data_IF_850653593892
#
_entry.id   IF_850653593892
#
_cell.length_a   1.000
_cell.length_b   1.000
_cell.length_c   1.000
_cell.angle_alpha   90.00
_cell.angle_beta   90.00
_cell.angle_gamma   90.00
#
_symmetry.space_group_name_H-M   'P 1'
#
loop_
_entity.id
_entity.type
_entity.pdbx_description
1 polymer ?
#
# COMPACT_ATOMS: atom_id res chain seq x y z
N UNK A 1 -51.28 -9.39 10.17
CA UNK A 1 -49.59 -8.89 9.34
C UNK A 1 -48.86 -8.87 10.49
N UNK A 2 -47.98 -9.43 10.38
CA UNK A 2 -46.91 -9.38 11.38
C UNK A 2 -45.84 -8.80 10.40
N UNK A 3 -45.17 -7.66 11.07
CA UNK A 3 -43.92 -7.13 10.10
C UNK A 3 -43.25 -8.33 10.72
N UNK A 4 -42.16 -8.60 9.00
CA UNK A 4 -41.42 -9.23 9.29
C UNK A 4 -40.14 -8.38 9.41
N UNK A 5 -39.25 -8.79 10.47
CA UNK A 5 -38.30 -7.97 11.10
C UNK A 5 -37.45 -7.14 10.23
N UNK A 6 -37.14 -6.30 9.53
CA UNK A 6 -36.33 -5.51 8.46
C UNK A 6 -34.66 -6.03 8.76
N UNK A 7 -34.36 -6.45 8.01
CA UNK A 7 -32.63 -6.85 8.80
C UNK A 7 -32.29 -5.57 8.88
N UNK A 8 -31.79 -5.70 10.50
CA UNK A 8 -31.14 -4.74 10.84
C UNK A 8 -30.05 -4.48 9.85
N UNK A 9 -29.61 -3.26 9.45
CA UNK A 9 -28.75 -2.81 8.39
C UNK A 9 -27.65 -2.99 9.61
N UNK A 10 -26.30 -3.64 9.03
CA UNK A 10 -24.95 -3.89 9.39
C UNK A 10 -24.84 -2.54 10.30
N UNK A 11 -24.75 -2.48 11.71
CA UNK A 11 -23.83 -1.47 12.46
C UNK A 11 -22.28 -0.70 11.39
N UNK A 12 -21.11 -2.18 11.41
CA UNK A 12 -20.09 -1.20 10.97
C UNK A 12 -20.51 -2.38 8.80
N UNK A 13 -19.75 -1.81 8.49
CA UNK A 13 -19.46 -2.36 7.50
C UNK A 13 -18.19 -2.43 7.19
N UNK A 14 -17.50 -3.47 7.28
CA UNK A 14 -15.66 -3.59 6.80
C UNK A 14 -15.42 -3.94 5.34
N UNK A 15 -13.84 -3.25 5.41
CA UNK A 15 -13.64 -2.73 4.21
C UNK A 15 -12.08 -3.66 3.72
N UNK A 16 -11.56 -4.50 2.84
CA UNK A 16 -10.57 -5.31 3.29
C UNK A 16 -9.56 -4.49 2.79
N UNK A 17 -8.38 -4.56 3.78
CA UNK A 17 -7.03 -3.48 3.38
C UNK A 17 -5.67 -4.70 2.91
N UNK A 18 -5.58 -4.19 1.81
CA UNK A 18 -4.16 -4.59 1.25
C UNK A 18 -2.74 -4.45 1.79
N UNK A 19 -2.99 -3.91 2.16
CA UNK A 19 -1.52 -2.50 2.53
C UNK A 19 -0.61 -2.02 1.28
N UNK A 20 0.46 -2.28 1.17
CA UNK A 20 1.57 -2.13 0.28
C UNK A 20 1.00 -2.71 -1.34
N UNK A 21 0.49 -3.84 -0.68
CA UNK A 21 -0.14 -4.74 -2.54
C UNK A 21 -0.57 -4.24 -2.78
N UNK A 22 -1.63 -3.00 -2.97
CA UNK A 22 -2.40 -2.03 -3.46
C UNK A 22 -1.56 -1.69 -4.82
N UNK A 23 -0.78 -1.34 -4.39
CA UNK A 23 0.60 -0.87 -5.79
C UNK A 23 0.33 -2.29 -6.76
N UNK A 24 0.66 -3.57 -6.11
CA UNK A 24 0.75 -4.87 -7.24
C UNK A 24 -0.04 -5.07 -7.68
N UNK A 25 -1.35 -4.25 -7.50
CA UNK A 25 -3.38 -5.51 -7.81
C UNK A 25 -3.68 -4.14 -8.63
N UNK A 26 -3.49 -4.56 -10.13
CA UNK A 26 -4.04 -3.20 -10.99
C UNK A 26 -5.68 -3.46 -11.04
N UNK A 27 -6.31 -4.61 -10.59
CA UNK A 27 -7.93 -4.81 -10.72
C UNK A 27 -8.25 -4.35 -9.04
N UNK A 28 -7.48 -4.25 -8.05
CA UNK A 28 -7.69 -4.28 -7.04
C UNK A 28 -6.51 -3.44 -5.82
N UNK A 29 -6.90 -1.92 -6.19
CA UNK A 29 -5.66 -0.83 -6.33
C UNK A 29 -6.39 0.28 -5.43
N UNK A 30 -5.69 0.83 -4.46
CA UNK A 30 -6.58 2.11 -3.79
C UNK A 30 -7.64 2.97 -4.84
N UNK A 31 -7.08 3.02 -6.07
CA UNK A 31 -8.14 3.65 -6.65
C UNK A 31 -9.83 2.97 -6.94
N UNK A 32 -9.04 1.32 -7.03
CA UNK A 32 -10.48 0.69 -6.79
C UNK A 32 -11.66 0.62 -5.45
N UNK A 33 -10.69 0.99 -4.21
CA UNK A 33 -11.07 1.16 -3.25
C UNK A 33 -11.99 2.50 -3.20
N UNK A 34 -11.55 3.63 -3.20
CA UNK A 34 -11.91 4.75 -3.16
C UNK A 34 -13.21 5.17 -4.46
N UNK A 35 -13.36 3.92 -5.55
CA UNK A 35 -14.48 3.80 -6.37
C UNK A 35 -15.66 3.16 -5.54
N UNK A 36 -15.26 2.29 -4.95
CA UNK A 36 -16.39 1.44 -4.18
C UNK A 36 -17.29 2.26 -3.05
N UNK A 37 -16.07 3.17 -1.98
CA UNK A 37 -16.75 4.16 -0.88
C UNK A 37 -17.81 4.88 -1.87
N UNK A 38 -17.01 5.85 -2.62
CA UNK A 38 -17.92 6.60 -3.25
C UNK A 38 -19.17 6.31 -4.26
N UNK A 39 -18.99 4.58 -4.32
CA UNK A 39 -20.43 3.95 -4.88
C UNK A 39 -21.76 4.33 -4.00
N UNK A 40 -20.95 3.78 -2.65
CA UNK A 40 -22.07 3.64 -1.19
C UNK A 40 -21.61 5.25 -0.56
N UNK A 41 -21.61 6.31 -1.09
CA UNK A 41 -21.64 7.76 -0.93
C UNK A 41 -20.68 7.75 0.64
N UNK A 42 -19.45 7.29 1.11
CA UNK A 42 -18.75 6.70 2.19
C UNK A 42 -18.16 8.16 2.20
N UNK A 43 -17.82 9.10 3.25
CA UNK A 43 -17.27 10.43 3.33
C UNK A 43 -16.23 10.63 4.54
N UNK A 44 -16.12 9.35 4.79
CA UNK A 44 -15.33 9.37 6.00
C UNK A 44 -15.33 7.79 6.57
N UNK A 45 -14.25 7.11 6.17
CA UNK A 45 -13.88 5.65 7.24
C UNK A 45 -13.18 5.71 8.53
N UNK A 46 -13.21 4.30 9.11
CA UNK A 46 -12.69 4.18 10.15
C UNK A 46 -11.26 3.53 10.18
N UNK A 47 -10.39 4.11 10.27
CA UNK A 47 -8.71 3.36 10.25
C UNK A 47 -8.60 2.71 11.26
N UNK A 48 -8.92 1.11 10.88
CA UNK A 48 -8.71 -0.38 11.19
C UNK A 48 -7.31 -0.77 10.98
N UNK A 49 -6.55 -0.46 10.13
CA UNK A 49 -5.24 -0.85 9.76
C UNK A 49 -4.11 -0.38 10.04
N UNK A 50 -2.76 -1.28 9.58
CA UNK A 50 -1.68 -1.09 10.42
C UNK A 50 -1.59 0.94 10.13
N UNK A 51 -0.37 1.21 11.24
CA UNK A 51 0.02 2.41 11.53
C UNK A 51 0.93 3.16 10.02
N UNK A 52 1.12 2.43 9.30
CA UNK A 52 2.25 3.11 7.76
C UNK A 52 1.51 4.02 7.51
N UNK A 53 2.51 5.06 7.49
CA UNK A 53 2.43 6.21 7.15
C UNK A 53 1.87 6.34 5.59
N UNK A 54 2.90 5.42 4.94
CA UNK A 54 2.90 5.98 3.50
C UNK A 54 1.99 4.77 2.82
N UNK A 55 0.65 4.11 3.69
CA UNK A 55 -0.19 3.46 3.02
C UNK A 55 -0.76 4.36 1.87
N UNK A 56 -0.82 3.35 0.74
CA UNK A 56 -1.27 4.09 -0.42
C UNK A 56 -2.79 4.57 -0.22
N UNK A 57 -3.28 3.96 0.88
CA UNK A 57 -5.40 4.56 1.09
C UNK A 57 -5.40 5.84 1.52
N UNK A 58 -3.71 6.36 2.12
CA UNK A 58 -3.35 7.92 3.15
C UNK A 58 -3.16 9.11 2.29
N UNK A 59 -2.94 8.41 1.12
CA UNK A 59 -2.74 9.50 -0.06
C UNK A 59 -4.31 9.34 -0.78
N UNK A 60 -4.60 8.20 -1.03
CA UNK A 60 -5.88 8.03 -2.11
C UNK A 60 -7.26 8.76 -1.55
N UNK A 61 -7.37 8.30 -0.30
CA UNK A 61 -8.44 8.69 0.18
C UNK A 61 -9.11 10.22 0.64
N UNK A 62 -8.02 10.53 1.11
CA UNK A 62 -7.83 12.02 1.40
C UNK A 62 -8.14 12.96 0.09
N UNK A 63 -7.36 12.67 -0.69
CA UNK A 63 -7.30 13.17 -2.45
C UNK A 63 -8.72 12.99 -2.86
N UNK A 64 -9.49 11.70 -2.38
CA UNK A 64 -10.75 11.54 -2.90
C UNK A 64 -12.01 12.37 -2.37
N UNK A 65 -11.30 12.90 -1.19
CA UNK A 65 -12.25 13.94 -0.48
C UNK A 65 -13.01 12.70 0.52
N UNK A 66 -12.53 11.74 1.35
CA UNK A 66 -12.90 10.91 2.05
C UNK A 66 -11.85 11.01 3.12
N UNK A 67 -12.62 11.55 4.68
CA UNK A 67 -11.81 11.31 5.64
C UNK A 67 -11.66 10.61 6.33
N UNK A 68 -10.40 10.37 6.83
CA UNK A 68 -9.75 8.65 7.94
C UNK A 68 -10.07 9.37 8.98
N UNK A 69 -10.33 8.55 10.16
CA UNK A 69 -11.04 8.78 11.27
C UNK A 69 -10.08 7.77 11.62
N UNK A 70 -8.56 8.32 12.91
CA UNK A 70 -7.91 7.68 13.03
C UNK A 70 -8.45 7.18 14.98
N UNK A 71 -7.61 6.09 15.49
CA UNK A 71 -7.21 5.72 16.92
C UNK A 71 -7.88 4.40 16.99
N UNK A 72 -8.56 3.35 16.24
CA UNK A 72 -8.87 1.78 16.86
C UNK A 72 -7.51 1.08 16.48
N UNK A 73 -6.20 1.23 16.02
CA UNK A 73 -5.37 0.27 16.27
C UNK A 73 -4.47 0.91 17.35
N UNK A 74 -3.55 -0.36 17.96
CA UNK A 74 -2.82 0.30 19.09
C UNK A 74 -1.34 -0.66 18.40
N UNK A 75 -0.36 0.19 19.57
CA UNK A 75 1.38 -0.16 18.97
C UNK A 75 1.45 -1.78 19.43
N UNK A 76 1.65 -2.37 18.21
CA UNK A 76 2.26 -3.89 17.91
C UNK A 76 3.26 -4.65 18.31
N UNK A 77 4.25 -3.42 17.48
CA UNK A 77 5.83 -3.67 17.57
C UNK A 77 6.43 -4.35 18.82
N UNK A 78 6.07 -4.68 20.10
CA UNK A 78 6.74 -5.50 20.98
C UNK A 78 5.91 -7.24 20.36
N UNK A 79 5.17 -7.28 20.05
CA UNK A 79 4.27 -8.65 19.32
C UNK A 79 5.47 -9.28 18.24
N UNK A 80 5.93 -8.22 17.61
CA UNK A 80 6.56 -9.04 16.62
C UNK A 80 8.23 -8.38 17.00
N UNK A 81 8.96 -8.58 18.35
CA UNK A 81 10.15 -8.47 19.11
C UNK A 81 9.66 -9.77 19.98
N UNK A 82 8.59 -10.33 20.62
CA UNK A 82 8.43 -11.52 21.22
C UNK A 82 8.66 -12.66 20.08
N UNK A 83 7.17 -12.58 19.18
CA UNK A 83 7.66 -13.23 18.02
C UNK A 83 9.19 -14.00 17.56
N UNK A 84 10.04 -12.37 16.98
CA UNK A 84 11.83 -12.89 17.21
C UNK A 84 12.44 -13.96 17.83
N UNK A 85 12.08 -13.43 19.57
CA UNK A 85 12.53 -14.31 20.34
C UNK A 85 12.42 -15.65 20.18
N UNK A 86 11.12 -15.85 20.42
CA UNK A 86 10.71 -17.57 19.91
C UNK A 86 10.76 -17.34 19.22
N UNK A 87 11.22 -17.67 18.08
CA UNK A 87 11.57 -18.25 16.48
C UNK A 87 13.42 -18.46 16.77
N UNK A 88 13.66 -17.29 17.45
CA UNK A 88 15.65 -17.76 18.15
C UNK A 88 15.36 -18.78 18.72
N UNK A 89 14.15 -19.24 19.86
CA UNK A 89 13.99 -20.77 20.91
C UNK A 89 13.92 -21.52 20.46
N UNK A 90 12.94 -21.42 19.21
CA UNK A 90 12.68 -22.70 18.56
C UNK A 90 13.40 -23.33 17.63
N UNK A 91 14.51 -22.68 17.15
CA UNK A 91 15.66 -23.08 15.89
C UNK A 91 16.63 -23.75 16.74
N UNK A 92 17.22 -23.33 17.77
CA UNK A 92 17.42 -24.60 19.11
C UNK A 92 17.07 -25.89 19.25
N UNK A 93 15.91 -26.27 19.00
CA UNK A 93 15.73 -27.83 19.16
C UNK A 93 14.71 -28.07 18.02
N UNK A 94 14.86 -29.50 18.08
CA UNK A 94 14.56 -30.28 16.65
C UNK A 94 13.15 -30.44 16.40
N UNK A 95 12.22 -30.50 17.30
CA UNK A 95 10.36 -30.16 17.25
C UNK A 95 10.62 -28.92 16.85
N UNK A 96 11.16 -27.60 17.38
CA UNK A 96 11.00 -26.29 17.40
C UNK A 96 10.85 -26.23 15.90
N UNK A 97 12.16 -26.68 14.84
CA UNK A 97 12.62 -26.24 13.55
C UNK A 97 11.21 -26.91 12.69
N UNK A 98 11.17 -28.11 12.91
CA UNK A 98 9.75 -28.81 12.73
C UNK A 98 8.41 -28.12 12.42
N UNK A 99 7.99 -27.26 13.90
CA UNK A 99 6.97 -26.30 13.74
C UNK A 99 7.10 -25.23 13.48
N UNK A 100 8.06 -24.64 12.81
CA UNK A 100 8.85 -23.51 12.05
C UNK A 100 8.74 -23.57 10.61
N UNK A 101 9.15 -24.94 10.18
CA UNK A 101 8.90 -25.07 8.71
C UNK A 101 7.54 -25.31 8.48
N UNK A 102 6.68 -26.04 9.70
CA UNK A 102 5.03 -25.83 8.97
C UNK A 102 4.38 -24.75 8.68
N UNK A 103 4.46 -23.72 10.40
CA UNK A 103 4.14 -22.93 9.77
C UNK A 103 4.99 -21.60 8.72
N UNK A 104 5.86 -21.63 8.49
CA UNK A 104 6.50 -21.06 7.32
C UNK A 104 6.19 -21.59 6.34
N UNK A 105 5.57 -22.80 5.41
CA UNK A 105 5.04 -23.67 4.33
C UNK A 105 3.39 -22.58 4.64
N UNK A 106 2.48 -22.43 5.76
CA UNK A 106 1.22 -22.13 5.23
C UNK A 106 1.45 -19.93 5.08
N UNK A 107 2.73 -19.71 5.78
CA UNK A 107 3.25 -18.64 5.57
C UNK A 107 3.13 -18.20 4.07
N UNK A 108 3.54 -19.29 3.44
CA UNK A 108 4.19 -18.93 1.78
C UNK A 108 2.93 -19.67 1.27
N UNK A 109 2.01 -20.61 1.59
CA UNK A 109 1.19 -20.61 0.80
C UNK A 109 0.39 -19.72 0.96
N UNK A 110 -0.20 -18.87 1.83
CA UNK A 110 -0.95 -17.54 1.79
C UNK A 110 -0.43 -16.24 1.31
N UNK A 111 1.16 -16.23 1.54
CA UNK A 111 2.13 -15.22 0.17
C UNK A 111 1.57 -15.39 -0.96
N UNK A 112 1.32 -17.02 -1.89
CA UNK A 112 1.09 -17.17 -3.02
C UNK A 112 0.21 -16.28 -3.32
N UNK A 113 -1.27 -16.72 -2.56
CA UNK A 113 -2.82 -16.05 -3.07
C UNK A 113 -2.92 -14.47 -2.79
N UNK A 114 -2.01 -14.43 -2.03
CA UNK A 114 -1.93 -13.06 -1.61
C UNK A 114 -1.27 -11.58 -2.86
N UNK A 115 -0.04 -12.69 -3.66
CA UNK A 115 0.68 -12.03 -4.72
C UNK A 115 -0.56 -12.52 -6.18
N UNK A 116 -1.00 -13.67 -6.56
CA UNK A 116 -2.05 -13.92 -6.80
C UNK A 116 -2.55 -12.68 -7.84
N UNK A 117 -3.34 -11.90 -9.17
CA UNK A 117 -3.68 -11.13 -9.38
C UNK A 117 -5.09 -11.11 -8.75
N UNK A 118 -5.30 -10.23 -8.32
CA UNK A 118 -6.50 -9.70 -7.48
C UNK A 118 -7.85 -9.23 -7.81
N UNK A 119 -9.00 -9.58 -7.91
CA UNK A 119 -10.01 -8.99 -8.26
C UNK A 119 -10.93 -9.05 -7.01
N UNK A 120 -12.09 -8.32 -7.09
CA UNK A 120 -13.02 -7.86 -5.86
C UNK A 120 -13.61 -9.47 -5.75
N UNK A 121 -13.89 -9.84 -6.62
CA UNK A 121 -14.91 -11.37 -6.72
C UNK A 121 -13.68 -12.18 -5.84
N UNK A 122 -12.57 -11.86 -6.14
CA UNK A 122 -11.65 -12.89 -5.52
C UNK A 122 -11.85 -13.18 -3.54
N UNK A 123 -11.69 -11.95 -3.03
CA UNK A 123 -12.04 -11.48 -1.71
C UNK A 123 -12.08 -12.45 -1.06
N UNK A 124 -13.74 -12.91 -1.32
CA UNK A 124 -14.24 -13.89 -0.62
C UNK A 124 -12.92 -15.52 0.06
N UNK A 125 -11.99 -16.06 -1.45
CA UNK A 125 -11.41 -16.89 -1.39
C UNK A 125 -10.39 -16.46 -0.13
N UNK A 126 -9.80 -15.23 -0.45
CA UNK A 126 -8.80 -14.82 0.00
C UNK A 126 -8.98 -14.64 1.80
N UNK A 127 -10.25 -14.42 2.26
CA UNK A 127 -10.25 -14.46 3.11
C UNK A 127 -10.52 -16.01 4.34
N UNK A 128 -11.35 -16.91 3.45
CA UNK A 128 -10.86 -18.56 3.30
C UNK A 128 -9.28 -18.72 3.96
N UNK A 129 -8.33 -18.15 3.09
CA UNK A 129 -7.21 -18.89 2.60
C UNK A 129 -6.70 -17.79 4.34
N UNK A 130 -7.00 -16.64 4.50
CA UNK A 130 -6.19 -15.74 5.81
C UNK A 130 -7.17 -16.98 7.14
N UNK A 131 -8.17 -17.11 6.64
CA UNK A 131 -8.59 -17.67 8.28
C UNK A 131 -8.04 -19.60 8.52
N UNK A 132 -7.55 -19.99 6.94
CA UNK A 132 -6.68 -21.04 7.13
C UNK A 132 -5.21 -21.17 7.24
N UNK A 133 -4.40 -20.13 7.13
CA UNK A 133 -3.58 -19.89 7.69
C UNK A 133 -3.56 -19.07 9.20
N UNK A 134 -4.52 -18.50 9.86
CA UNK A 134 -4.18 -18.08 11.31
C UNK A 134 -4.58 -19.60 11.82
N UNK A 135 -5.36 -20.17 11.65
CA UNK A 135 -6.08 -21.18 12.37
C UNK A 135 -4.55 -22.37 12.24
N UNK A 136 -3.81 -22.44 10.90
CA UNK A 136 -2.25 -23.66 11.32
C UNK A 136 -1.38 -22.90 12.12
N UNK A 137 -1.38 -21.58 12.18
CA UNK A 137 -0.38 -20.98 12.53
C UNK A 137 -0.19 -21.26 14.30
N UNK A 138 -1.90 -21.20 14.74
CA UNK A 138 -2.09 -21.26 16.37
C UNK A 138 -1.81 -23.05 16.48
N UNK A 139 -1.79 -23.73 15.39
CA UNK A 139 -1.76 -24.75 15.81
C UNK A 139 -0.49 -25.55 16.15
N UNK A 140 0.08 -24.96 15.08
CA UNK A 140 1.38 -25.04 15.26
C UNK A 140 2.69 -24.16 16.34
N UNK A 141 2.10 -22.86 16.52
CA UNK A 141 3.04 -22.12 17.19
C UNK A 141 2.53 -21.72 19.02
N UNK A 142 1.39 -22.49 18.67
CA UNK A 142 0.27 -21.95 19.71
C UNK A 142 -0.20 -20.17 19.79
N UNK A 143 -0.96 -19.68 20.81
CA UNK A 143 -1.51 -18.46 20.68
C UNK A 143 -0.86 -17.41 21.54
N UNK A 144 -0.09 -16.38 21.42
CA UNK A 144 0.84 -15.74 21.64
C UNK A 144 1.87 -15.18 20.94
N UNK A 145 3.53 -15.48 21.34
CA UNK A 145 3.99 -14.78 20.65
C UNK A 145 4.31 -15.93 18.98
N UNK A 146 3.62 -16.69 18.87
CA UNK A 146 3.63 -17.55 17.83
C UNK A 146 2.85 -16.67 16.64
N UNK A 147 1.55 -16.53 17.26
CA UNK A 147 0.78 -15.60 16.56
C UNK A 147 0.73 -13.85 16.05
N UNK A 148 1.89 -13.73 16.54
CA UNK A 148 1.87 -12.59 17.01
C UNK A 148 0.82 -11.49 18.02
N UNK A 149 0.64 -12.47 19.14
CA UNK A 149 -0.64 -12.17 20.02
C UNK A 149 -2.05 -11.75 19.05
N UNK A 150 -2.12 -12.34 17.60
CA UNK A 150 -3.31 -12.31 16.63
C UNK A 150 -4.60 -12.15 17.89
N UNK A 151 -5.34 -13.30 18.91
CA UNK A 151 -6.72 -13.14 19.25
C UNK A 151 -6.35 -12.06 19.88
N UNK A 152 -5.52 -11.55 20.45
CA UNK A 152 -5.92 -10.80 21.93
C UNK A 152 -5.69 -9.13 21.06
N UNK A 153 -4.90 -9.13 19.70
CA UNK A 153 -5.01 -7.99 18.96
C UNK A 153 -6.47 -7.94 18.28
N UNK A 154 -6.99 -9.07 18.11
CA UNK A 154 -8.53 -8.92 17.16
C UNK A 154 -9.27 -8.39 18.45
N UNK A 155 -8.97 -8.58 19.61
CA UNK A 155 -10.12 -8.51 20.99
C UNK A 155 -9.99 -6.94 21.33
N UNK A 156 -8.72 -6.61 21.29
CA UNK A 156 -8.73 -4.82 21.22
C UNK A 156 -9.00 -4.06 20.57
N UNK A 157 -9.19 -4.24 19.34
CA UNK A 157 -9.79 -4.07 17.90
C UNK A 157 -10.82 -3.88 17.96
N UNK A 158 -11.75 -5.53 17.91
CA UNK A 158 -13.22 -5.28 18.51
C UNK A 158 -13.68 -4.46 19.56
N UNK A 159 -12.99 -4.51 20.48
CA UNK A 159 -13.33 -3.14 21.46
C UNK A 159 -13.52 -1.39 21.42
N UNK A 160 -12.75 -1.34 20.33
CA UNK A 160 -12.36 -0.28 20.21
C UNK A 160 -13.43 0.32 18.87
N UNK A 161 -13.80 -0.90 18.29
CA UNK A 161 -14.76 -0.60 17.60
C UNK A 161 -16.19 -0.62 17.76
N UNK A 162 -16.27 -1.55 19.48
CA UNK A 162 -17.85 -1.46 19.47
C UNK A 162 -18.67 -0.40 20.13
N UNK A 163 -19.81 -0.14 19.32
CA UNK A 163 -19.97 0.79 19.41
C UNK A 163 -20.20 1.66 18.35
N UNK A 164 -19.39 2.04 17.68
CA UNK A 164 -18.63 2.63 16.34
C UNK A 164 -19.99 2.26 15.41
N UNK A 165 -19.95 3.58 14.57
CA UNK A 165 -20.94 3.17 12.94
C UNK A 165 -20.17 3.64 11.75
N UNK A 166 -20.60 2.65 10.30
CA UNK A 166 -19.91 3.54 9.50
C UNK A 166 -19.30 2.37 8.28
N UNK A 167 -18.54 2.40 8.04
CA UNK A 167 -17.21 2.14 7.08
C UNK A 167 -15.92 2.09 7.86
N UNK A 168 -15.22 0.49 8.07
CA UNK A 168 -13.88 -0.01 8.45
C UNK A 168 -13.06 -0.24 7.49
N UNK A 169 -12.07 0.39 7.31
CA UNK A 169 -10.59 -0.15 6.73
C UNK A 169 -9.76 -1.17 7.60
N UNK A 170 -10.55 -2.40 7.32
CA UNK A 170 -9.10 -3.83 8.54
C UNK A 170 -8.44 -4.44 7.57
N UNK A 171 -7.06 -4.66 7.76
CA UNK A 171 -6.26 -5.40 7.58
C UNK A 171 -6.81 -6.91 6.36
N UNK A 172 -6.68 -7.16 5.64
CA UNK A 172 -7.67 -8.98 5.20
C UNK A 172 -7.56 -9.74 5.85
N UNK A 173 -6.21 -9.72 6.20
CA UNK A 173 -6.53 -11.06 6.71
C UNK A 173 -6.85 -11.08 8.26
N UNK A 174 -6.77 -9.79 9.20
CA UNK A 174 -7.79 -9.43 10.80
C UNK A 174 -9.59 -9.94 10.66
N UNK A 175 -9.55 -9.52 9.39
CA UNK A 175 -10.97 -9.81 8.55
C UNK A 175 -12.09 -10.66 9.08
N UNK A 176 -11.80 -12.15 8.95
CA UNK A 176 -12.14 -13.24 9.43
C UNK A 176 -12.14 -13.57 11.06
N UNK A 177 -11.39 -12.81 11.83
CA UNK A 177 -11.51 -13.07 13.10
C UNK A 177 -11.96 -11.63 13.88
N UNK A 178 -12.26 -10.10 13.05
CA UNK A 178 -12.93 -9.43 13.26
C UNK A 178 -14.38 -9.65 13.21
N UNK A 179 -14.75 -10.31 12.10
CA UNK A 179 -16.46 -10.80 12.18
C UNK A 179 -16.83 -11.10 13.05
N UNK A 180 -16.06 -12.69 13.54
CA UNK A 180 -16.64 -13.14 14.59
C UNK A 180 -16.73 -12.84 16.30
N UNK A 181 -15.82 -11.45 16.18
CA UNK A 181 -16.48 -10.43 17.41
C UNK A 181 -17.35 -9.93 17.46
N UNK A 182 -17.04 -8.98 16.15
CA UNK A 182 -18.62 -8.02 15.84
C UNK A 182 -19.54 -8.74 15.48
N UNK A 183 -20.74 -8.90 16.17
CA UNK A 183 -22.14 -9.17 15.23
C UNK A 183 -22.98 -8.33 14.83
N UNK A 184 -22.63 -7.30 14.96
CA UNK A 184 -23.65 -6.34 14.05
C UNK A 184 -22.24 -5.76 12.79
N UNK A 185 -21.22 -6.31 12.34
CA UNK A 185 -20.65 -5.86 11.45
C UNK A 185 -20.96 -7.15 10.30
N UNK A 186 -20.57 -6.45 9.03
CA UNK A 186 -20.12 -7.38 7.39
C UNK A 186 -19.73 -6.96 6.60
N UNK A 187 -18.86 -7.66 5.87
CA UNK A 187 -18.27 -7.52 5.08
C UNK A 187 -18.70 -6.98 3.90
N UNK A 188 -17.99 -5.93 3.70
CA UNK A 188 -18.67 -5.04 2.09
C UNK A 188 -18.95 -6.31 0.97
N UNK A 189 -19.89 -5.74 0.08
CA UNK A 189 -20.19 -6.48 -0.81
C UNK A 189 -19.92 -5.87 -2.16
N UNK A 190 -18.91 -6.91 -2.67
CA UNK A 190 -17.92 -6.76 -3.42
C UNK A 190 -17.89 -7.80 -4.37
N UNK A 191 -19.03 -8.58 -4.93
CA UNK A 191 -18.95 -9.12 -6.03
C UNK A 191 -19.17 -8.45 -7.29
N UNK A 192 -20.34 -7.85 -7.53
CA UNK A 192 -20.27 -6.59 -8.61
C UNK A 192 -19.61 -5.45 -8.95
N UNK A 193 -18.47 -5.38 -8.30
CA UNK A 193 -17.12 -4.63 -8.19
C UNK A 193 -16.23 -4.79 -9.42
N UNK A 194 -16.19 -3.59 -10.36
CA UNK A 194 -15.18 -3.75 -11.37
C UNK A 194 -14.37 -2.92 -11.65
N UNK A 195 -13.13 -2.85 -11.56
CA UNK A 195 -12.20 -1.45 -11.35
C UNK A 195 -12.82 -0.28 -12.68
N UNK A 196 -12.79 0.88 -12.20
CA UNK A 196 -13.21 1.88 -12.97
C UNK A 196 -11.84 2.59 -13.62
N UNK A 197 -12.30 3.66 -13.92
CA UNK A 197 -11.25 4.65 -14.16
C UNK A 197 -10.38 5.33 -13.52
N UNK A 198 -11.07 5.52 -12.04
CA UNK A 198 -9.57 5.84 -11.05
C UNK A 198 -8.61 4.39 -10.96
N UNK A 199 -9.13 3.34 -10.87
CA UNK A 199 -8.41 2.23 -10.62
C UNK A 199 -7.45 2.11 -11.97
N UNK A 200 -8.16 2.44 -13.05
CA UNK A 200 -7.23 2.36 -14.52
C UNK A 200 -6.03 3.08 -13.86
N UNK A 201 -5.89 4.49 -14.19
CA UNK A 201 -5.33 5.33 -13.57
C UNK A 201 -4.32 5.30 -12.77
N UNK A 202 -4.65 4.54 -11.36
CA UNK A 202 -4.03 4.77 -10.66
C UNK A 202 -2.96 3.35 -11.08
N UNK A 203 -3.49 1.65 -11.66
CA UNK A 203 -2.83 0.85 -11.85
C UNK A 203 -1.51 1.53 -13.17
N UNK A 204 -1.34 1.95 -14.18
CA UNK A 204 -0.64 2.62 -14.79
C UNK A 204 0.12 3.03 -13.98
N UNK A 205 -0.06 4.08 -13.14
CA UNK A 205 0.99 5.00 -12.38
C UNK A 205 2.09 4.16 -11.06
N UNK A 206 1.23 3.06 -11.15
CA UNK A 206 1.90 1.99 -9.98
C UNK A 206 2.87 1.08 -10.40
N UNK A 207 2.10 0.62 -12.22
CA UNK A 207 3.21 0.43 -12.80
C UNK A 207 4.81 0.45 -12.88
N UNK A 208 4.12 2.21 -13.73
CA UNK A 208 5.19 3.31 -13.86
C UNK A 208 6.33 3.18 -12.65
N UNK A 209 6.05 3.38 -11.35
CA UNK A 209 6.82 3.72 -10.54
C UNK A 209 7.34 2.52 -10.36
N UNK A 210 7.01 1.10 -10.57
CA UNK A 210 7.76 0.19 -10.52
C UNK A 210 8.59 -0.36 -10.82
N UNK A 211 8.49 -0.29 -12.23
CA UNK A 211 9.55 -0.78 -13.76
C UNK A 211 10.12 -1.66 -13.67
N UNK A 212 9.62 -2.76 -14.05
CA UNK A 212 10.34 -4.40 -14.26
C UNK A 212 10.94 -4.21 -15.93
N UNK A 213 12.23 -5.24 -15.48
CA UNK A 213 12.98 -5.16 -17.20
C UNK A 213 12.26 -5.68 -17.87
N UNK A 214 10.95 -6.70 -17.81
CA UNK A 214 10.43 -7.10 -18.92
C UNK A 214 9.10 -5.44 -19.46
N UNK A 215 9.06 -4.56 -19.24
CA UNK A 215 8.63 -3.46 -19.27
C UNK A 215 8.52 -3.19 -20.83
N UNK A 216 7.44 -2.59 -21.58
CA UNK A 216 8.02 -2.04 -23.30
C UNK A 216 7.69 -0.72 -22.32
N UNK A 217 8.81 0.07 -22.65
CA UNK A 217 8.90 1.36 -21.58
C UNK A 217 8.56 2.19 -22.62
N UNK A 218 8.16 2.25 -23.76
CA UNK A 218 7.58 3.19 -24.93
C UNK A 218 6.14 2.99 -24.55
N UNK A 219 5.58 1.71 -24.93
CA UNK A 219 3.88 1.97 -24.43
C UNK A 219 3.50 2.15 -23.35
N UNK A 220 4.57 1.75 -22.05
CA UNK A 220 4.16 3.09 -21.11
C UNK A 220 4.09 4.39 -21.02
N UNK A 221 5.32 5.15 -21.39
CA UNK A 221 5.47 6.38 -22.02
C UNK A 221 4.26 6.97 -22.36
N UNK A 222 3.59 6.35 -23.55
CA UNK A 222 2.73 6.96 -24.59
C UNK A 222 1.09 6.59 -23.61
N UNK A 223 0.95 5.20 -22.85
CA UNK A 223 -0.55 5.36 -22.30
C UNK A 223 -0.01 6.64 -20.92
N UNK A 224 1.30 6.90 -20.16
CA UNK A 224 1.10 7.75 -19.16
C UNK A 224 1.05 9.87 -20.24
N UNK A 225 1.41 9.75 -21.28
CA UNK A 225 1.36 11.17 -21.82
C UNK A 225 -0.21 11.25 -21.80
N UNK A 226 -1.12 9.86 -22.79
CA UNK A 226 -2.39 10.18 -22.50
C UNK A 226 -2.88 10.68 -21.76
N UNK A 227 -2.70 10.08 -20.36
CA UNK A 227 -3.76 10.35 -19.41
C UNK A 227 -3.76 12.14 -19.10
N UNK A 228 -4.98 12.52 -18.62
CA UNK A 228 -4.59 13.56 -17.65
C UNK A 228 -4.97 13.84 -16.45
N UNK A 229 -4.75 12.62 -15.32
CA UNK A 229 -5.06 12.72 -14.12
C UNK A 229 -6.40 12.73 -13.90
N UNK A 230 -6.48 12.51 -12.41
CA UNK A 230 -7.40 12.40 -11.66
C UNK A 230 -7.28 12.93 -10.53
N UNK A 231 -8.20 12.85 -9.71
CA UNK A 231 -7.89 13.56 -7.70
C UNK A 231 -6.85 13.08 -6.93
N UNK A 232 -7.06 11.03 -7.42
CA UNK A 232 -5.95 9.99 -6.73
C UNK A 232 -4.69 10.28 -7.19
N UNK A 233 -4.98 10.52 -8.69
CA UNK A 233 -3.61 10.31 -9.76
C UNK A 233 -3.72 11.39 -10.25
N UNK A 234 -2.64 12.67 -9.70
CA UNK A 234 -2.62 13.89 -10.55
C UNK A 234 -2.22 13.60 -11.45
N UNK A 235 -2.26 14.76 -12.35
CA UNK A 235 -0.92 14.99 -13.82
C UNK A 235 0.06 14.68 -13.35
N UNK A 236 0.73 15.64 -12.30
CA UNK A 236 1.89 15.50 -11.30
C UNK A 236 2.76 13.99 -11.37
N UNK A 237 1.96 13.42 -10.55
CA UNK A 237 1.96 11.67 -10.92
C UNK A 237 2.53 11.16 -11.78
N UNK A 238 1.77 10.98 -13.12
CA UNK A 238 1.89 10.68 -14.13
C UNK A 238 2.95 11.10 -14.67
N UNK A 239 3.62 12.62 -14.72
CA UNK A 239 4.79 12.80 -15.34
C UNK A 239 5.98 12.75 -14.48
N UNK A 240 6.07 12.60 -13.29
CA UNK A 240 6.79 12.18 -12.26
C UNK A 240 7.33 10.75 -12.61
N UNK A 241 6.29 9.85 -13.09
CA UNK A 241 6.38 8.17 -12.86
C UNK A 241 7.14 8.01 -14.32
N UNK A 242 6.82 8.84 -15.47
CA UNK A 242 7.04 8.93 -17.00
C UNK A 242 8.47 8.99 -16.91
N UNK A 243 8.72 10.61 -16.06
CA UNK A 243 10.31 10.95 -15.64
C UNK A 243 11.08 9.62 -14.89
N UNK A 244 10.65 9.20 -14.35
CA UNK A 244 11.61 7.95 -13.86
C UNK A 244 11.70 7.17 -14.77
N UNK A 245 10.82 6.21 -16.02
CA UNK A 245 11.23 5.97 -17.01
C UNK A 245 12.10 6.68 -17.82
N UNK A 246 12.33 8.06 -18.24
CA UNK A 246 13.20 8.65 -19.14
C UNK A 246 14.51 8.69 -17.92
N UNK A 247 14.53 8.75 -16.19
CA UNK A 247 15.92 8.69 -15.84
C UNK A 247 16.71 7.01 -16.27
N UNK A 248 15.48 6.11 -16.00
CA UNK A 248 16.36 4.66 -16.38
C UNK A 248 16.88 4.49 -17.76
N UNK A 249 16.44 5.10 -18.64
CA UNK A 249 17.17 4.68 -19.99
C UNK A 249 18.35 6.10 -20.36
N UNK A 250 18.39 7.06 -19.58
CA UNK A 250 19.29 7.67 -19.20
C UNK A 250 19.33 9.33 -20.13
N UNK A 251 18.17 9.58 -20.75
CA UNK A 251 17.17 10.57 -20.98
C UNK A 251 17.17 11.75 -19.59
N UNK A 252 18.77 11.98 -19.01
CA UNK A 252 18.37 12.89 -18.21
C UNK A 252 17.27 14.12 -18.22
N UNK A 253 17.76 14.91 -19.75
CA UNK A 253 16.78 16.24 -20.22
C UNK A 253 15.60 15.68 -20.09
N UNK A 254 14.51 14.90 -20.79
CA UNK A 254 13.35 14.48 -20.67
C UNK A 254 12.94 14.53 -19.37
N UNK A 255 13.65 13.47 -18.28
CA UNK A 255 13.49 13.31 -17.13
C UNK A 255 12.88 14.57 -16.22
N UNK A 256 14.37 15.52 -16.74
CA UNK A 256 14.31 16.97 -15.53
C UNK A 256 13.09 17.31 -16.14
N UNK A 257 12.51 18.13 -16.99
CA UNK A 257 11.53 18.39 -17.76
C UNK A 257 10.42 18.49 -17.44
N UNK A 258 10.11 17.03 -17.61
CA UNK A 258 8.65 16.27 -16.70
C UNK A 258 8.74 16.20 -15.29
N UNK A 259 10.11 16.29 -14.01
CA UNK A 259 9.81 16.63 -12.87
C UNK A 259 10.10 18.13 -12.63
N UNK A 260 10.40 18.98 -12.87
CA UNK A 260 10.18 20.55 -12.79
C UNK A 260 8.50 20.73 -13.38
N UNK A 261 8.40 20.31 -14.29
CA UNK A 261 7.10 20.15 -14.21
C UNK A 261 6.19 19.77 -13.26
N UNK A 262 6.54 18.59 -12.83
CA UNK A 262 5.52 17.95 -12.09
C UNK A 262 5.54 18.62 -10.81
N UNK A 263 6.91 19.25 -10.32
CA UNK A 263 6.81 20.20 -8.95
C UNK A 263 6.31 21.16 -9.22
N UNK A 264 6.20 21.78 -10.29
CA UNK A 264 5.32 22.96 -10.42
C UNK A 264 3.98 22.88 -10.36
N UNK A 265 3.49 21.77 -10.27
CA UNK A 265 1.97 21.70 -10.67
C UNK A 265 1.65 21.14 -9.56
N UNK A 266 2.54 20.92 -8.17
CA UNK A 266 2.40 20.57 -6.92
C UNK A 266 1.16 21.42 -6.25
N UNK A 267 -0.08 21.22 -6.17
CA UNK A 267 -1.05 22.20 -5.62
C UNK A 267 -1.73 21.39 -4.26
N UNK A 268 -2.02 21.81 -4.00
CA UNK A 268 -2.49 21.67 -2.26
C UNK A 268 -1.93 20.38 -1.84
N UNK A 269 -1.99 20.27 -0.59
CA UNK A 269 -1.71 19.29 0.62
C UNK A 269 -1.78 17.26 0.20
N UNK A 270 -2.32 17.30 -1.21
CA UNK A 270 -2.77 16.09 -1.26
C UNK A 270 -2.58 15.55 -3.08
N UNK A 271 -1.62 14.75 -2.92
CA UNK A 271 -1.64 13.37 -2.39
C UNK A 271 -0.27 13.34 -1.81
N UNK A 272 -0.51 13.75 -0.33
CA UNK A 272 0.73 13.86 0.58
C UNK A 272 2.14 13.27 0.97
N UNK A 273 2.19 11.93 0.07
CA UNK A 273 3.65 12.01 -0.50
C UNK A 273 4.39 12.07 -1.51
N UNK A 274 3.48 13.07 -2.87
CA UNK A 274 4.05 13.29 -4.03
C UNK A 274 5.44 13.92 -3.93
N UNK A 275 4.91 15.23 -3.10
CA UNK A 275 6.28 16.22 -3.39
C UNK A 275 7.34 15.92 -2.84
N UNK A 276 7.51 14.42 -1.89
CA UNK A 276 8.96 14.15 -1.61
C UNK A 276 9.24 12.92 -2.63
N UNK A 277 8.83 12.21 -3.20
CA UNK A 277 8.96 11.82 -4.11
C UNK A 277 9.27 12.42 -5.51
N UNK A 278 8.64 13.65 -6.07
CA UNK A 278 8.85 14.56 -6.84
C UNK A 278 10.16 15.31 -6.82
N UNK A 279 10.58 15.64 -5.79
CA UNK A 279 11.54 16.10 -5.40
C UNK A 279 13.06 15.59 -4.87
N UNK A 280 12.78 14.40 -4.38
CA UNK A 280 13.93 13.24 -4.48
C UNK A 280 14.07 12.66 -5.88
N UNK A 281 13.55 12.55 -6.48
CA UNK A 281 13.91 12.22 -8.26
C UNK A 281 14.61 13.28 -8.67
N UNK A 282 13.60 14.40 -8.72
CA UNK A 282 14.76 15.55 -9.29
C UNK A 282 15.91 16.07 -8.63
N UNK A 283 16.26 15.18 -7.61
CA UNK A 283 17.52 15.58 -6.73
C UNK A 283 18.44 14.57 -7.49
N UNK A 284 18.28 13.05 -7.89
CA UNK A 284 18.70 12.11 -8.61
C UNK A 284 19.86 12.30 -9.82
N UNK A 285 17.94 13.17 -10.53
CA UNK A 285 18.57 13.51 -12.19
C UNK A 285 19.63 14.87 -12.20
N UNK A 286 19.74 16.07 -11.10
CA UNK A 286 20.56 16.53 -10.87
C UNK A 286 21.85 16.51 -11.00
N UNK A 287 22.39 15.60 -10.14
CA UNK A 287 23.30 14.63 -9.38
C UNK A 287 23.55 14.20 -10.82
N UNK A 288 23.17 13.36 -11.44
CA UNK A 288 23.21 12.62 -12.96
C UNK A 288 24.18 13.46 -13.63
N UNK A 289 23.26 14.71 -13.86
CA UNK A 289 23.54 16.06 -14.72
C UNK A 289 24.99 16.69 -14.14
N UNK A 290 25.56 15.78 -12.94
CA UNK A 290 26.33 17.36 -12.49
C UNK A 290 26.27 18.49 -11.87
N UNK A 291 24.76 19.00 -11.54
CA UNK A 291 24.40 19.83 -10.94
C UNK A 291 24.11 19.54 -9.82
N UNK A 292 25.30 19.33 -8.88
CA UNK A 292 25.37 18.86 -7.39
C UNK A 292 24.82 19.94 -6.31
N UNK A 293 25.47 21.31 -6.57
CA UNK A 293 24.64 22.15 -5.80
C UNK A 293 23.36 22.40 -5.86
N UNK A 294 22.48 22.09 -6.78
CA UNK A 294 20.97 21.81 -7.02
C UNK A 294 20.67 20.91 -6.40
N UNK A 295 21.45 19.82 -6.54
CA UNK A 295 21.03 18.57 -6.22
C UNK A 295 20.84 18.73 -4.54
N UNK A 296 21.71 18.74 -3.87
CA UNK A 296 22.23 19.14 -2.42
C UNK A 296 20.89 19.96 -1.90
N UNK A 297 20.19 21.12 -3.11
CA UNK A 297 19.14 22.15 -2.25
C UNK A 297 17.88 21.24 -2.37
N UNK A 298 17.45 20.35 -3.60
CA UNK A 298 16.37 20.03 -3.81
C UNK A 298 16.48 19.01 -2.51
N UNK A 299 17.34 18.15 -1.94
CA UNK A 299 17.26 16.74 -1.17
C UNK A 299 17.29 17.67 0.31
N UNK A 300 17.40 18.55 0.47
CA UNK A 300 17.41 19.22 1.76
C UNK A 300 16.04 19.64 1.66
N UNK A 301 15.38 20.21 1.04
CA UNK A 301 13.95 20.83 0.47
C UNK A 301 13.21 19.39 0.96
N UNK A 302 13.27 18.18 0.32
CA UNK A 302 12.65 16.89 0.63
C UNK A 302 12.54 16.97 1.79
N UNK A 303 13.84 16.86 2.64
CA UNK A 303 13.70 16.83 4.39
C UNK A 303 12.89 17.90 5.07
N UNK A 304 12.49 18.86 4.34
CA UNK A 304 11.61 20.43 5.13
C UNK A 304 10.39 20.09 4.63
N UNK A 305 9.81 19.16 4.17
CA UNK A 305 8.47 18.76 4.10
C UNK A 305 7.80 18.12 5.31
N UNK A 306 5.91 18.54 5.53
CA UNK A 306 5.69 17.76 6.27
C UNK A 306 5.34 16.61 6.38
N UNK A 307 4.87 15.82 5.21
CA UNK A 307 5.32 15.10 5.51
C UNK A 307 6.77 14.35 4.33
N UNK A 308 7.11 12.89 4.36
CA UNK A 308 8.08 12.43 3.34
C UNK A 308 7.87 10.87 3.40
N UNK A 309 7.76 10.50 2.27
CA UNK A 309 7.84 9.05 2.54
C UNK A 309 9.14 8.12 2.33
N UNK A 310 9.41 7.69 3.31
CA UNK A 310 10.21 7.00 3.78
C UNK A 310 11.25 6.53 2.54
N UNK A 311 11.04 6.19 1.30
CA UNK A 311 11.74 6.22 -0.02
C UNK A 311 12.32 7.30 -0.10
N UNK A 312 11.77 8.54 0.31
CA UNK A 312 12.03 9.51 -0.20
C UNK A 312 13.11 10.29 0.11
N UNK A 313 12.56 9.92 1.80
CA UNK A 313 13.32 10.24 3.02
C UNK A 313 14.93 9.89 3.10
N UNK A 314 15.15 8.56 2.93
CA UNK A 314 16.13 7.76 2.42
C UNK A 314 16.97 7.79 1.53
N UNK A 315 16.39 8.16 -0.13
CA UNK A 315 16.78 8.97 -1.17
C UNK A 315 17.53 10.15 -0.77
N UNK A 316 17.04 11.22 -0.04
CA UNK A 316 17.53 12.52 0.45
C UNK A 316 18.65 12.61 1.05
N UNK A 317 18.32 11.71 2.46
CA UNK A 317 19.72 11.38 3.12
C UNK A 317 20.97 10.99 2.29
N UNK A 318 20.73 9.73 1.74
CA UNK A 318 21.65 9.19 1.02
C UNK A 318 22.43 9.77 -0.13
N UNK A 319 21.39 11.36 -0.84
CA UNK A 319 21.66 12.20 -1.76
C UNK A 319 22.33 13.14 -1.43
N UNK A 320 22.21 13.50 0.01
CA UNK A 320 23.28 14.85 0.27
C UNK A 320 24.68 13.93 0.87
N UNK A 321 25.16 12.49 1.14
CA UNK A 321 26.40 12.04 1.88
C UNK A 321 27.09 11.77 0.12
N UNK A 322 26.11 11.14 -0.38
CA UNK A 322 26.66 10.19 -2.19
C UNK A 322 25.81 10.82 -2.73
N UNK A 323 26.74 11.84 -3.91
CA UNK A 323 25.91 11.77 -5.29
C UNK A 323 25.49 10.64 -5.87
N UNK A 324 24.16 10.81 -6.62
CA UNK A 324 23.54 9.52 -7.34
C UNK A 324 24.03 9.66 -8.70
N UNK A 325 24.73 8.41 -9.20
CA UNK A 325 25.19 8.15 -10.31
C UNK A 325 24.39 7.34 -10.93
N UNK A 326 23.85 7.34 -11.97
CA UNK A 326 23.23 6.57 -12.92
C UNK A 326 24.20 5.48 -13.64
N UNK A 327 23.99 4.32 -13.29
CA UNK A 327 24.79 2.94 -14.44
C UNK A 327 23.49 2.72 -14.71
N UNK A 328 23.88 2.82 -15.90
CA UNK A 328 23.46 2.39 -17.68
C UNK A 328 23.47 0.73 -17.28
N UNK A 329 22.66 -0.63 -17.89
CA UNK A 329 23.42 -1.64 -18.22
C UNK A 329 24.30 -1.49 -19.14
N UNK A 330 25.82 -2.17 -19.41
CA UNK A 330 26.41 -2.24 -20.65
C UNK A 330 25.52 -2.69 -21.67
N UNK A 331 25.62 -2.23 -22.81
CA UNK A 331 24.99 -2.84 -23.99
C UNK A 331 25.55 -4.01 -24.07
N UNK A 332 24.96 -4.88 -24.67
CA UNK A 332 25.30 -6.07 -25.19
C UNK A 332 26.56 -6.67 -26.37
N UNK A 333 27.48 -6.32 -26.33
CA UNK A 333 28.21 -6.44 -27.51
C UNK A 333 27.98 -5.40 -28.98
N UNK A 334 28.68 -4.51 -28.73
CA UNK A 334 29.56 -3.69 -30.36
C UNK A 334 30.56 -4.36 -30.63
N UNK A 335 30.89 -5.46 -30.60
CA UNK A 335 31.91 -6.40 -31.33
C UNK A 335 31.30 -6.34 -32.53
#
# INVERSE_FOLDING_TARGET
MTDAPTPDRPTLTLFPDLGDLYRLQPQFNAGTVVELLRARNVREVLWASGPDPDHPLRDALPAAGIAIREGFTADWAWADAEHAELQSYLQQYPQGRERMRDAARAEQAFADELTAPLTAARIPALLDAARTYHATLKDRLDEGPGTRWHARRLDELAARLTGETGTVIAALDDLPGLLDRLPGAALADLHAAAPGELSRVRALADRAWQLRDEDDLNALLEALTRETGDRVTPRAELDAAAASIYLAVGDLAAARTLLERAAHALTDDQPRSLPGLVLARLGQVRDAQGDRDLALRTYRAVLALSHVPQVARETADLGLTTPFTLELPDEPGAE
#
